data_IF_327734409317
#
_entry.id   IF_327734409317
#
_cell.length_a   1.000
_cell.length_b   1.000
_cell.length_c   1.000
_cell.angle_alpha   90.00
_cell.angle_beta   90.00
_cell.angle_gamma   90.00
#
_symmetry.space_group_name_H-M   'P 1'
#
loop_
_entity.id
_entity.type
_entity.pdbx_description
1 polymer ?
#
# COMPACT_ATOMS: atom_id res chain seq x y z
N UNK A 1 -4.12 5.66 -10.84
CA UNK A 1 -3.20 4.50 -10.73
C UNK A 1 -2.41 4.65 -11.24
N UNK A 2 -0.53 4.26 -11.04
CA UNK A 2 0.59 4.18 -12.04
C UNK A 2 0.67 2.44 -12.42
N UNK A 3 1.18 2.64 -13.88
CA UNK A 3 1.25 1.51 -14.44
C UNK A 3 3.36 1.37 -14.48
N UNK A 4 3.89 0.17 -14.63
CA UNK A 4 5.76 0.02 -14.93
C UNK A 4 6.14 0.91 -16.73
N UNK A 5 4.91 1.42 -17.47
CA UNK A 5 4.53 1.75 -18.34
C UNK A 5 5.41 3.02 -18.72
N UNK A 6 6.13 3.34 -20.08
CA UNK A 6 6.49 4.49 -20.16
C UNK A 6 5.66 5.83 -20.36
N UNK A 7 5.08 6.96 -19.63
CA UNK A 7 4.94 8.32 -20.12
C UNK A 7 5.06 8.71 -21.02
N UNK A 8 5.77 8.69 -22.16
CA UNK A 8 6.61 9.41 -23.11
C UNK A 8 7.93 10.17 -22.65
N UNK A 9 8.07 10.18 -21.23
CA UNK A 9 9.29 11.10 -20.26
C UNK A 9 10.05 10.25 -19.66
N UNK A 10 9.96 9.12 -19.93
CA UNK A 10 10.96 8.18 -18.53
C UNK A 10 10.47 8.03 -17.97
N UNK A 11 9.41 8.01 -17.35
CA UNK A 11 8.66 7.90 -15.72
C UNK A 11 7.58 6.69 -16.41
N UNK A 12 7.27 6.23 -15.02
CA UNK A 12 5.97 5.60 -15.06
C UNK A 12 4.29 6.21 -15.41
N UNK A 13 3.35 5.85 -15.94
CA UNK A 13 2.69 5.85 -16.48
C UNK A 13 1.16 6.08 -15.27
N UNK A 14 0.86 7.38 -15.56
CA UNK A 14 -0.31 7.64 -14.85
C UNK A 14 -1.56 7.64 -15.33
N UNK A 15 -2.74 6.91 -14.58
CA UNK A 15 -4.26 6.63 -15.00
C UNK A 15 -5.02 7.88 -14.09
N UNK A 16 -5.16 8.64 -14.76
CA UNK A 16 -6.30 9.32 -14.45
C UNK A 16 -7.60 8.77 -13.66
N UNK A 17 -8.38 9.26 -12.31
CA UNK A 17 -9.54 8.96 -12.12
C UNK A 17 -10.49 8.46 -12.92
N UNK A 18 -10.82 9.88 -14.20
CA UNK A 18 -11.87 9.94 -15.41
C UNK A 18 -11.28 8.54 -16.15
N UNK A 19 -10.36 8.10 -16.58
CA UNK A 19 -10.00 6.91 -17.24
C UNK A 19 -10.22 5.17 -16.19
N UNK A 20 -10.19 5.85 -15.00
CA UNK A 20 -10.35 4.88 -14.01
C UNK A 20 -12.12 3.95 -14.32
N UNK A 21 -12.36 5.43 -13.79
CA UNK A 21 -14.22 5.74 -13.95
C UNK A 21 -14.78 4.89 -15.25
N UNK A 22 -13.96 4.89 -16.31
CA UNK A 22 -14.48 4.61 -17.81
C UNK A 22 -13.80 3.29 -17.88
N UNK A 23 -13.52 2.37 -16.82
CA UNK A 23 -13.41 1.22 -17.16
C UNK A 23 -11.90 1.08 -17.73
N UNK A 24 -10.77 1.69 -17.94
CA UNK A 24 -9.57 1.23 -18.04
C UNK A 24 -9.14 -0.19 -17.45
N UNK A 25 -8.87 -0.61 -18.63
CA UNK A 25 -7.61 -1.99 -18.07
C UNK A 25 -6.73 -1.89 -18.87
N UNK A 26 -5.32 -3.27 -18.34
CA UNK A 26 -4.48 -2.77 -19.42
C UNK A 26 -4.05 -4.63 -19.09
N UNK A 27 -4.12 -6.04 -19.97
CA UNK A 27 -4.04 -6.79 -20.06
C UNK A 27 -2.63 -7.08 -19.38
N UNK A 28 -1.42 -6.82 -19.28
CA UNK A 28 -0.40 -6.74 -18.37
C UNK A 28 -0.45 -6.57 -17.18
N UNK A 29 -1.21 -5.45 -16.68
CA UNK A 29 -0.67 -4.70 -15.90
C UNK A 29 -2.07 -4.29 -14.30
N UNK A 30 -3.35 -4.30 -15.60
CA UNK A 30 -3.98 -3.81 -14.38
C UNK A 30 -5.59 -4.15 -15.25
N UNK A 31 -6.26 -5.40 -14.37
CA UNK A 31 -7.69 -5.59 -15.73
C UNK A 31 -8.44 -6.47 -14.08
N UNK A 32 -9.71 -6.82 -14.25
CA UNK A 32 -10.59 -7.68 -13.72
C UNK A 32 -11.07 -8.95 -14.85
N UNK A 33 -10.07 -9.72 -13.63
CA UNK A 33 -10.76 -11.40 -13.55
C UNK A 33 -11.78 -12.27 -13.99
N UNK A 34 -11.57 -13.25 -14.39
CA UNK A 34 -12.94 -13.86 -14.85
C UNK A 34 -14.24 -13.46 -13.47
N UNK A 35 -13.83 -13.84 -12.03
CA UNK A 35 -14.01 -14.13 -11.14
C UNK A 35 -14.49 -12.81 -10.64
N UNK A 36 -14.65 -11.81 -11.25
CA UNK A 36 -14.88 -9.79 -11.03
C UNK A 36 -13.85 -9.36 -10.16
N UNK A 37 -12.44 -10.24 -9.59
CA UNK A 37 -11.27 -9.99 -8.83
C UNK A 37 -10.21 -8.57 -9.83
N UNK A 38 -10.56 -7.92 -9.21
CA UNK A 38 -9.52 -6.66 -9.85
C UNK A 38 -7.63 -6.97 -9.47
N UNK A 39 -7.60 -7.58 -10.56
CA UNK A 39 -6.01 -7.75 -11.11
C UNK A 39 -4.75 -6.53 -11.08
N UNK A 40 -3.92 -6.62 -10.23
CA UNK A 40 -2.44 -6.06 -10.47
C UNK A 40 -1.19 -7.27 -10.61
N UNK A 41 -0.65 -6.57 -11.39
CA UNK A 41 0.19 -7.31 -11.98
C UNK A 41 1.41 -6.52 -12.16
N UNK A 42 2.87 -6.59 -11.41
CA UNK A 42 3.82 -5.96 -11.21
C UNK A 42 5.31 -6.42 -11.43
N UNK A 43 5.58 -6.06 -12.39
CA UNK A 43 7.12 -6.78 -12.96
C UNK A 43 8.06 -6.13 -12.21
N UNK A 44 9.41 -6.90 -12.03
CA UNK A 44 10.34 -5.87 -11.53
C UNK A 44 11.26 -4.93 -12.12
N UNK A 45 11.33 -4.87 -13.79
CA UNK A 45 11.42 -4.23 -14.19
C UNK A 45 10.64 -3.46 -14.94
N UNK A 46 11.08 -2.12 -15.19
CA UNK A 46 9.78 -0.88 -15.68
C UNK A 46 10.21 0.22 -15.23
N UNK A 47 9.21 1.42 -15.98
CA UNK A 47 9.63 2.69 -15.77
C UNK A 47 8.71 3.01 -13.98
N UNK A 48 9.29 4.07 -13.33
CA UNK A 48 9.17 4.48 -11.74
C UNK A 48 8.32 5.74 -11.79
N UNK A 49 7.92 6.11 -11.10
CA UNK A 49 6.91 7.20 -10.71
C UNK A 49 8.21 8.46 -10.62
N UNK A 50 9.70 8.25 -10.62
CA UNK A 50 10.71 9.42 -9.98
C UNK A 50 11.54 8.94 -10.33
N UNK A 51 12.92 9.87 -10.68
CA UNK A 51 14.34 9.23 -10.56
C UNK A 51 14.60 8.53 -8.76
N UNK A 52 13.84 9.03 -8.21
CA UNK A 52 14.16 8.46 -6.80
C UNK A 52 13.25 7.38 -6.08
N UNK A 53 12.64 6.73 -7.03
CA UNK A 53 11.36 5.95 -6.59
C UNK A 53 12.32 4.72 -6.88
N UNK A 54 12.53 3.48 -5.98
CA UNK A 54 13.44 2.25 -5.70
C UNK A 54 12.77 1.21 -7.03
N UNK A 55 11.67 1.14 -6.60
CA UNK A 55 10.49 -0.02 -7.36
C UNK A 55 9.46 0.56 -8.56
N UNK A 56 9.27 -0.74 -9.32
CA UNK A 56 7.99 -0.40 -9.89
C UNK A 56 6.30 -0.51 -9.37
N UNK A 57 5.56 0.02 -9.89
CA UNK A 57 4.04 -0.17 -8.87
C UNK A 57 3.32 -0.39 -10.07
N UNK A 58 2.40 -1.17 -9.50
CA UNK A 58 0.90 -1.34 -10.14
C UNK A 58 -0.10 -1.11 -8.66
N UNK A 59 -0.26 0.78 -8.69
CA UNK A 59 -0.58 0.56 -7.67
C UNK A 59 -2.04 2.42 -7.82
N UNK A 60 -3.12 1.79 -7.00
CA UNK A 60 -3.70 2.99 -6.86
C UNK A 60 -3.65 4.05 -5.58
N UNK A 61 -3.78 4.95 -5.56
CA UNK A 61 -3.58 5.77 -4.90
C UNK A 61 -5.15 6.79 -4.69
N UNK A 62 -5.31 6.74 -3.67
CA UNK A 62 -6.93 7.54 -3.43
C UNK A 62 -6.79 9.15 -3.61
N UNK A 63 -8.00 9.51 -4.14
CA UNK A 63 -8.40 10.93 -4.82
C UNK A 63 -9.36 11.41 -4.35
N UNK A 64 -9.70 12.23 -3.42
CA UNK A 64 -10.95 12.37 -2.49
C UNK A 64 -11.48 13.61 -3.76
N UNK A 65 -10.56 14.47 -4.27
CA UNK A 65 -11.07 15.27 -5.39
C UNK A 65 -12.01 14.49 -6.28
N UNK A 66 -11.87 13.66 -6.79
CA UNK A 66 -12.75 12.65 -7.54
C UNK A 66 -11.74 13.33 -8.70
N UNK A 67 -12.53 13.62 -9.79
CA UNK A 67 -12.16 14.17 -11.30
C UNK A 67 -11.74 15.47 -11.17
N UNK A 68 -12.13 16.64 -10.11
CA UNK A 68 -11.61 18.04 -10.06
C UNK A 68 -9.99 18.15 -9.82
N UNK A 69 -9.37 18.40 -11.27
CA UNK A 69 -8.41 18.67 -11.16
C UNK A 69 -8.09 20.04 -10.96
N UNK A 70 -9.02 20.66 -10.60
CA UNK A 70 -8.59 22.18 -10.28
C UNK A 70 -7.91 22.41 -8.70
N UNK A 71 -8.18 21.22 -7.96
CA UNK A 71 -7.69 20.56 -6.48
C UNK A 71 -6.24 20.29 -6.99
N UNK A 72 -4.99 20.39 -6.07
CA UNK A 72 -3.81 19.88 -6.27
C UNK A 72 -3.63 18.20 -5.66
N UNK A 73 -2.81 17.70 -5.80
CA UNK A 73 -2.65 16.78 -5.42
C UNK A 73 -1.53 16.03 -4.19
N UNK A 74 -1.00 17.33 -4.28
CA UNK A 74 0.30 17.33 -3.15
C UNK A 74 -0.82 18.68 -1.94
N UNK A 75 -0.41 18.47 -0.61
CA UNK A 75 -0.62 19.33 0.61
C UNK A 75 -1.86 19.06 0.91
N UNK A 76 -2.38 20.12 2.43
CA UNK A 76 -3.46 19.78 2.96
C UNK A 76 -4.27 20.63 2.10
N UNK A 77 -5.43 19.82 1.77
CA UNK A 77 -6.63 19.95 0.39
C UNK A 77 -7.71 19.34 0.53
N UNK A 78 -8.66 19.50 -0.16
CA UNK A 78 -10.19 18.47 -0.57
C UNK A 78 -9.31 17.48 -1.23
N UNK A 79 -8.13 17.25 -1.55
CA UNK A 79 -7.51 16.21 -1.83
C UNK A 79 -6.93 15.22 -1.07
N UNK A 80 -6.78 15.20 0.14
CA UNK A 80 -5.99 14.38 1.16
C UNK A 80 -6.56 14.73 2.55
N UNK A 81 -6.41 13.56 3.34
CA UNK A 81 -6.92 13.84 4.88
C UNK A 81 -5.77 13.95 5.72
N UNK A 82 -5.65 14.37 6.81
CA UNK A 82 -4.74 14.53 7.81
C UNK A 82 -5.14 14.02 8.76
N UNK A 83 -4.36 13.60 10.12
CA UNK A 83 -4.83 12.68 11.32
C UNK A 83 -5.74 13.57 12.31
N UNK A 84 -6.82 13.14 12.66
CA UNK A 84 -7.98 13.43 13.96
C UNK A 84 -6.72 14.54 15.11
N UNK A 85 -5.28 14.21 14.95
CA UNK A 85 -4.94 15.11 15.76
C UNK A 85 -4.01 16.25 15.53
N UNK A 86 -4.36 16.38 13.95
CA UNK A 86 -3.49 17.71 13.29
C UNK A 86 -4.10 18.62 13.97
N UNK A 87 -3.16 19.83 13.64
CA UNK A 87 -4.04 21.50 13.70
C UNK A 87 -5.22 21.73 13.27
N UNK A 88 -6.39 22.27 13.72
CA UNK A 88 -7.56 22.78 13.30
C UNK A 88 -7.58 23.25 11.93
N UNK A 89 -6.48 24.01 11.79
CA UNK A 89 -6.48 24.87 10.54
C UNK A 89 -6.56 23.88 9.32
N UNK A 90 -5.86 22.66 9.72
CA UNK A 90 -5.62 21.49 8.71
C UNK A 90 -6.86 20.84 8.60
N UNK A 91 -7.38 20.40 9.63
CA UNK A 91 -8.63 19.07 9.46
C UNK A 91 -9.55 20.16 9.13
N UNK A 92 -9.78 21.79 8.99
CA UNK A 92 -10.54 22.28 8.21
C UNK A 92 -10.62 22.15 6.84
N UNK A 93 -9.62 22.85 6.30
CA UNK A 93 -8.67 22.53 4.79
C UNK A 93 -8.61 21.22 4.47
N UNK A 94 -8.49 20.08 5.21
CA UNK A 94 -8.34 18.44 4.43
C UNK A 94 -10.09 18.26 4.27
N UNK A 95 -9.84 17.52 3.37
CA UNK A 95 -11.00 16.81 3.00
C UNK A 95 -11.72 15.50 3.50
N UNK A 96 -11.38 15.32 4.68
CA UNK A 96 -11.42 14.61 5.76
C UNK A 96 -10.25 14.51 6.94
N UNK A 97 -10.78 14.13 7.99
CA UNK A 97 -9.73 13.64 9.18
C UNK A 97 -9.65 11.92 9.37
N UNK A 98 -8.67 11.26 10.09
CA UNK A 98 -8.74 9.99 9.94
C UNK A 98 -9.33 9.49 9.36
N UNK A 99 -8.97 8.49 9.39
CA UNK A 99 -9.07 7.05 8.05
C UNK A 99 -8.82 6.06 8.22
N UNK A 100 -9.81 5.03 7.84
CA UNK A 100 -10.11 3.90 7.76
C UNK A 100 -10.16 3.23 6.31
N UNK A 101 -8.94 2.31 5.92
CA UNK A 101 -8.77 1.24 4.14
C UNK A 101 -9.56 -0.07 4.65
N UNK A 102 -9.86 -0.56 4.15
CA UNK A 102 -10.32 -2.28 4.30
C UNK A 102 -10.42 -2.31 2.70
N UNK A 103 -9.38 -4.01 2.98
CA UNK A 103 -9.38 -4.69 1.67
C UNK A 103 -9.27 -6.18 1.64
N UNK A 104 -9.92 -6.47 0.56
CA UNK A 104 -10.35 -7.84 0.91
C UNK A 104 -9.48 -8.38 -0.41
N UNK A 105 -8.31 -9.29 -0.26
CA UNK A 105 -7.23 -9.83 -1.41
C UNK A 105 -6.85 -11.25 -1.29
N UNK A 106 -6.28 -11.85 -2.36
CA UNK A 106 -5.20 -12.82 -2.52
C UNK A 106 -3.98 -12.33 -3.02
N UNK A 107 -2.67 -12.79 -2.68
CA UNK A 107 -1.86 -12.72 -3.52
C UNK A 107 -1.46 -14.07 -4.45
N UNK A 108 -1.50 -14.01 -5.58
CA UNK A 108 -1.37 -14.93 -6.72
C UNK A 108 0.00 -15.50 -7.02
N UNK A 109 0.76 -14.10 -7.25
CA UNK A 109 2.28 -14.82 -7.12
C UNK A 109 3.16 -13.72 -6.63
N UNK A 110 4.54 -14.41 -6.36
CA UNK A 110 5.24 -13.29 -5.62
C UNK A 110 6.65 -13.67 -6.51
N UNK A 111 7.75 -12.79 -6.38
CA UNK A 111 9.05 -12.95 -7.10
C UNK A 111 10.13 -14.13 -6.46
N UNK A 112 10.86 -14.99 -7.52
CA UNK A 112 11.25 -16.35 -7.14
C UNK A 112 12.64 -15.84 -7.15
N UNK A 113 13.61 -14.95 -8.15
CA UNK A 113 14.64 -14.78 -8.59
C UNK A 113 14.83 -13.37 -7.70
N UNK A 114 16.76 -13.18 -7.52
CA UNK A 114 17.00 -12.02 -7.05
C UNK A 114 17.50 -12.51 -5.90
N UNK A 115 17.82 -11.43 -4.86
CA UNK A 115 18.63 -11.77 -3.65
C UNK A 115 17.97 -12.25 -2.85
N UNK A 116 18.10 -12.72 -1.72
CA UNK A 116 17.26 -13.58 -0.12
C UNK A 116 16.46 -11.79 0.32
N UNK A 117 17.22 -10.81 0.27
CA UNK A 117 17.16 -9.94 0.99
C UNK A 117 15.68 -9.07 0.53
N UNK A 118 15.19 -9.63 -1.02
CA UNK A 118 14.11 -9.31 -1.83
C UNK A 118 13.54 -10.18 -2.39
N UNK A 119 13.17 -11.58 -2.35
CA UNK A 119 12.76 -12.25 -3.15
C UNK A 119 11.31 -12.32 -2.20
N UNK A 120 10.40 -12.52 -2.93
CA UNK A 120 9.05 -12.75 -2.35
C UNK A 120 8.30 -11.72 -2.05
N UNK A 121 8.79 -10.72 -1.67
CA UNK A 121 8.63 -9.34 -1.09
C UNK A 121 7.55 -8.31 -1.75
N UNK A 122 6.49 -8.05 -1.61
CA UNK A 122 5.87 -7.17 -1.92
C UNK A 122 4.97 -6.08 -1.02
N UNK A 123 4.52 -4.69 -1.59
CA UNK A 123 3.63 -4.13 -0.61
C UNK A 123 2.16 -4.01 -1.27
N UNK A 124 1.55 -4.19 -0.01
CA UNK A 124 -0.13 -4.27 -0.87
C UNK A 124 -0.95 -3.28 -0.12
N UNK A 125 -0.74 -2.51 0.59
CA UNK A 125 -1.14 -1.48 1.14
C UNK A 125 -0.68 -0.55 1.37
N UNK A 126 -0.86 1.23 1.82
CA UNK A 126 0.06 1.92 2.30
C UNK A 126 -1.13 2.89 2.80
N UNK A 127 -0.81 3.85 4.15
CA UNK A 127 -0.97 5.47 4.45
C UNK A 127 0.32 5.74 3.77
N UNK A 128 0.42 6.80 2.59
CA UNK A 128 1.52 7.58 2.57
C UNK A 128 1.39 9.12 2.97
N UNK A 129 2.48 9.89 3.10
CA UNK A 129 2.16 11.24 3.81
C UNK A 129 3.03 12.03 2.54
N UNK A 130 3.67 13.13 3.72
CA UNK A 130 4.55 14.41 2.48
C UNK A 130 5.38 13.30 1.70
N UNK A 131 6.44 12.68 3.06
CA UNK A 131 7.95 12.12 1.97
C UNK A 131 7.55 10.61 2.72
N UNK A 132 6.82 10.65 3.67
CA UNK A 132 7.34 9.07 5.00
C UNK A 132 6.08 8.21 4.70
N UNK A 133 6.09 7.42 5.24
CA UNK A 133 4.78 6.56 5.31
C UNK A 133 3.99 6.10 6.84
N UNK A 134 3.22 6.57 7.02
CA UNK A 134 2.69 5.99 8.56
C UNK A 134 2.70 4.37 8.68
N UNK A 135 2.40 3.60 7.19
CA UNK A 135 2.70 1.52 7.07
C UNK A 135 2.73 1.88 5.96
N UNK A 136 3.58 0.78 5.78
CA UNK A 136 3.90 -0.07 4.84
C UNK A 136 3.17 -1.41 5.03
N UNK A 137 2.51 -1.73 4.45
CA UNK A 137 1.66 -3.24 4.85
C UNK A 137 2.82 -4.13 4.02
N UNK A 138 3.47 -5.40 4.02
CA UNK A 138 4.15 -5.80 3.22
C UNK A 138 3.89 -7.40 3.63
N UNK A 139 3.12 -8.50 1.89
CA UNK A 139 3.24 -9.26 2.58
C UNK A 139 4.51 -10.09 1.64
N UNK A 140 5.04 -11.23 2.13
CA UNK A 140 6.05 -12.08 1.76
C UNK A 140 6.40 -13.25 2.16
N UNK A 141 6.97 -13.85 1.21
CA UNK A 141 6.53 -15.42 0.89
C UNK A 141 8.09 -16.23 0.01
N UNK A 142 9.23 -16.52 0.84
CA UNK A 142 10.16 -17.18 0.70
C UNK A 142 10.03 -18.31 -0.11
N UNK A 143 10.89 -18.44 -1.24
CA UNK A 143 11.14 -19.72 -2.00
C UNK A 143 10.74 -21.25 -1.76
N UNK A 144 12.01 -21.32 -0.46
CA UNK A 144 11.16 -22.95 0.25
C UNK A 144 10.56 -23.07 1.11
N UNK A 145 9.21 -21.57 1.16
CA UNK A 145 8.07 -21.40 2.40
C UNK A 145 6.63 -22.06 1.16
N UNK A 146 6.10 -22.34 1.66
CA UNK A 146 4.49 -22.89 1.59
C UNK A 146 3.63 -21.19 1.23
N UNK A 147 4.20 -20.81 2.48
CA UNK A 147 3.23 -19.46 3.27
C UNK A 147 3.72 -18.37 2.94
N UNK A 148 3.34 -17.59 3.14
CA UNK A 148 3.54 -16.28 2.87
C UNK A 148 3.50 -15.59 4.63
N UNK A 149 4.04 -14.38 4.98
CA UNK A 149 3.92 -13.76 6.41
C UNK A 149 3.64 -12.39 6.11
N UNK A 150 2.69 -11.61 6.80
CA UNK A 150 2.76 -10.09 7.15
C UNK A 150 3.25 -9.67 8.11
N UNK A 151 3.72 -8.04 7.56
CA UNK A 151 4.70 -7.43 8.42
C UNK A 151 4.31 -6.18 7.80
N UNK A 152 4.69 -4.96 8.56
CA UNK A 152 4.55 -3.66 8.22
C UNK A 152 5.60 -2.69 8.95
N UNK A 153 5.91 -1.75 8.05
CA UNK A 153 6.88 -0.96 8.79
C UNK A 153 5.99 0.23 8.84
N UNK A 154 6.50 1.36 9.69
CA UNK A 154 6.22 2.48 10.35
C UNK A 154 7.24 3.31 10.19
N UNK A 155 7.82 4.15 9.17
CA UNK A 155 8.44 4.98 9.08
C UNK A 155 7.87 6.89 9.24
N UNK A 156 8.53 7.18 10.56
CA UNK A 156 8.27 8.39 10.92
C UNK A 156 8.98 9.70 10.01
N UNK A 157 8.06 10.85 10.33
CA UNK A 157 9.22 12.03 9.59
C UNK A 157 10.20 12.30 9.73
N UNK A 158 11.10 13.12 9.50
CA UNK A 158 12.50 13.18 9.40
C UNK A 158 12.47 13.74 10.48
N UNK A 159 13.44 12.95 11.71
CA UNK A 159 13.91 13.62 12.75
C UNK A 159 13.18 13.08 14.07
N UNK A 160 11.66 12.53 13.63
CA UNK A 160 11.10 12.04 14.97
C UNK A 160 11.37 10.14 15.02
N UNK A 161 12.41 9.49 14.52
CA UNK A 161 12.47 8.21 15.09
C UNK A 161 13.34 7.73 14.05
N UNK A 162 13.57 6.23 13.84
CA UNK A 162 14.11 5.44 12.89
C UNK A 162 12.78 4.61 11.92
N UNK A 163 12.90 4.02 11.58
CA UNK A 163 11.54 3.03 10.61
C UNK A 163 11.74 1.95 11.70
N UNK A 164 10.25 1.64 11.83
CA UNK A 164 9.91 0.39 13.04
C UNK A 164 9.26 -0.70 12.26
N UNK A 165 10.00 -1.53 12.60
CA UNK A 165 9.51 -2.64 11.76
C UNK A 165 8.32 -3.85 13.00
N UNK A 166 7.24 -3.99 12.31
CA UNK A 166 6.39 -4.80 13.10
C UNK A 166 6.01 -5.98 12.55
N UNK A 167 6.49 -7.55 12.75
CA UNK A 167 5.89 -8.65 12.46
C UNK A 167 4.34 -8.89 12.67
N UNK A 168 3.35 -9.33 12.06
CA UNK A 168 1.99 -9.64 12.33
C UNK A 168 1.40 -11.16 12.09
N UNK A 169 2.17 -11.76 11.28
CA UNK A 169 2.06 -12.83 10.95
C UNK A 169 3.43 -13.49 10.70
N UNK A 170 3.81 -14.47 11.07
CA UNK A 170 5.48 -14.81 10.61
C UNK A 170 6.69 -14.30 11.01
N UNK A 171 7.73 -13.66 10.23
CA UNK A 171 8.90 -13.37 10.31
C UNK A 171 8.87 -12.56 9.15
N UNK A 172 9.61 -11.39 9.23
CA UNK A 172 10.21 -10.48 7.85
C UNK A 172 11.48 -10.77 7.76
N UNK A 173 12.34 -12.11 8.73
CA UNK A 173 13.59 -12.08 7.94
C UNK A 173 13.52 -13.30 6.97
N UNK A 174 14.77 -12.67 6.32
CA UNK A 174 15.41 -13.32 5.13
C UNK A 174 15.76 -14.90 5.22
N UNK A 175 15.79 -15.46 6.14
CA UNK A 175 15.52 -16.66 6.27
C UNK A 175 14.97 -17.74 7.12
N UNK A 176 13.75 -16.79 7.77
CA UNK A 176 12.58 -17.27 8.12
C UNK A 176 11.83 -18.47 7.97
N UNK A 177 11.51 -19.44 8.50
CA UNK A 177 10.96 -20.78 8.44
C UNK A 177 9.80 -20.65 7.82
N UNK A 178 9.00 -21.17 7.42
CA UNK A 178 7.68 -21.58 6.74
C UNK A 178 6.34 -21.25 8.19
N UNK A 179 5.83 -20.13 7.96
CA UNK A 179 5.14 -19.57 8.96
C UNK A 179 3.90 -20.91 9.45
N UNK A 180 3.61 -20.90 11.12
CA UNK A 180 2.77 -21.77 11.14
C UNK A 180 1.77 -21.12 10.89
N UNK A 181 1.14 -20.34 10.94
CA UNK A 181 -0.08 -19.65 10.37
C UNK A 181 0.13 -18.79 9.31
N UNK A 182 0.69 -18.98 8.87
CA UNK A 182 1.05 -18.40 7.11
C UNK A 182 -0.44 -17.88 6.24
N UNK A 183 -0.26 -17.07 5.06
CA UNK A 183 -1.14 -16.80 4.19
C UNK A 183 -0.15 -17.28 2.97
N UNK A 184 -1.10 -18.57 2.66
CA UNK A 184 -0.74 -19.31 1.24
C UNK A 184 -0.54 -18.49 0.04
N UNK A 185 -0.17 -18.63 -1.29
CA UNK A 185 -0.67 -18.08 -2.91
C UNK A 185 -2.38 -18.37 -3.06
N UNK A 186 -2.61 -17.12 -3.54
CA UNK A 186 -4.54 -17.48 -4.03
C UNK A 186 -5.28 -18.11 -2.57
N UNK A 187 -5.13 -18.07 -1.39
CA UNK A 187 -5.80 -17.66 -0.37
C UNK A 187 -6.32 -16.37 0.02
N UNK A 188 -7.65 -15.84 0.47
CA UNK A 188 -8.16 -14.62 0.26
C UNK A 188 -8.25 -14.62 2.02
N UNK A 189 -7.46 -13.29 2.13
CA UNK A 189 -7.96 -12.27 3.20
C UNK A 189 -8.11 -11.60 3.22
N UNK A 190 -8.43 -10.34 4.48
CA UNK A 190 -8.65 -9.41 4.56
C UNK A 190 -7.71 -8.55 5.46
N UNK A 191 -7.81 -7.27 5.03
CA UNK A 191 -6.69 -6.45 6.05
C UNK A 191 -7.80 -5.31 5.99
N UNK A 192 -7.51 -4.47 7.55
CA UNK A 192 -8.32 -3.27 7.96
C UNK A 192 -6.88 -2.29 8.65
N UNK A 193 -6.51 -0.83 7.88
CA UNK A 193 -5.67 0.11 8.34
C UNK A 193 -6.73 1.29 8.34
N UNK A 194 -5.92 1.39 9.94
CA UNK A 194 -7.10 2.53 10.87
C UNK A 194 -6.57 3.49 11.64
N UNK A 195 -6.94 4.58 11.33
CA UNK A 195 -6.00 5.85 12.19
C UNK A 195 -6.96 6.81 12.61
N UNK A 196 -6.85 6.67 13.98
CA UNK A 196 -7.77 7.74 15.26
C UNK A 196 -7.06 8.28 15.90
N UNK A 197 -6.57 9.60 15.56
CA UNK A 197 -6.22 10.74 16.27
C UNK A 197 -4.86 10.31 15.81
N UNK A 198 -3.53 9.63 16.90
CA UNK A 198 -2.16 9.09 16.27
C UNK A 198 -2.44 7.69 16.27
N UNK A 199 -3.32 6.65 16.37
CA UNK A 199 -3.18 5.72 17.02
C UNK A 199 -3.45 4.97 15.84
N UNK A 200 -2.56 4.04 15.18
CA UNK A 200 -2.68 3.15 13.80
C UNK A 200 -3.23 1.71 14.43
N UNK A 201 -4.10 1.13 13.97
CA UNK A 201 -4.41 0.14 14.12
C UNK A 201 -4.63 -0.59 12.71
N UNK A 202 -4.14 -1.59 12.70
CA UNK A 202 -3.52 -2.56 11.61
C UNK A 202 -3.88 -4.15 11.91
N UNK A 203 -5.11 -4.79 10.99
CA UNK A 203 -5.72 -5.84 11.46
C UNK A 203 -5.43 -6.80 10.02
N UNK A 204 -5.42 -7.89 10.88
CA UNK A 204 -5.74 -8.95 9.38
C UNK A 204 -6.56 -10.06 9.60
N UNK A 205 -7.66 -10.28 8.94
CA UNK A 205 -8.78 -10.90 9.31
C UNK A 205 -8.55 -12.20 8.05
N UNK A 206 -9.56 -13.72 9.03
CA UNK A 206 -9.22 -14.30 7.77
C UNK A 206 -10.57 -15.26 8.23
N UNK A 207 -11.01 -16.01 7.80
CA UNK A 207 -11.97 -16.78 7.67
C UNK A 207 -11.97 -17.89 8.62
N UNK A 208 -12.74 -18.06 9.92
CA UNK A 208 -12.34 -19.18 11.06
C UNK A 208 -11.11 -19.15 11.46
N UNK A 209 -10.54 -17.70 11.20
CA UNK A 209 -9.44 -17.73 12.33
C UNK A 209 -9.35 -16.75 13.19
N UNK A 210 -9.34 -16.03 14.14
CA UNK A 210 -8.89 -15.15 15.11
C UNK A 210 -7.88 -13.95 14.32
N UNK A 211 -8.72 -12.93 14.47
CA UNK A 211 -8.08 -11.38 13.81
C UNK A 211 -6.94 -11.39 14.92
N UNK A 212 -5.75 -10.76 13.39
CA UNK A 212 -4.82 -11.06 14.21
C UNK A 212 -4.53 -8.91 14.12
N UNK A 213 -4.17 -8.49 15.42
CA UNK A 213 -4.45 -6.79 15.28
C UNK A 213 -3.06 -6.63 16.23
N UNK A 214 -2.46 -5.42 15.80
CA UNK A 214 -1.21 -4.34 15.88
C UNK A 214 -1.70 -3.05 15.99
N UNK A 215 -1.02 -2.11 16.82
CA UNK A 215 -1.37 -0.74 17.08
C UNK A 215 0.25 -0.70 17.32
N UNK A 216 -0.36 1.33 16.85
CA UNK A 216 1.58 1.78 16.84
C UNK A 216 0.58 2.96 17.42
N UNK A 217 1.17 4.14 18.56
CA UNK A 217 1.07 5.16 18.71
C UNK A 217 2.32 6.08 18.24
N UNK A 218 1.49 6.76 17.32
CA UNK A 218 2.13 7.70 16.03
C UNK A 218 2.76 9.54 16.83
N UNK A 219 2.09 8.84 18.24
CA UNK A 219 2.15 10.82 18.65
C UNK A 219 3.69 11.44 18.46
N UNK A 220 4.24 10.84 18.66
CA UNK A 220 5.82 11.44 18.43
C UNK A 220 6.86 11.18 16.89
N UNK A 221 5.62 10.59 15.86
CA UNK A 221 6.06 10.32 14.62
C UNK A 221 5.82 11.74 13.34
N UNK A 222 5.24 12.60 13.93
CA UNK A 222 5.89 13.58 13.38
C UNK A 222 4.45 14.06 12.21
N UNK A 223 3.73 13.36 11.87
CA UNK A 223 2.37 13.20 11.66
C UNK A 223 1.02 14.43 11.60
N UNK A 224 0.78 14.55 12.84
CA UNK A 224 0.47 15.31 13.78
C UNK A 224 0.66 16.67 13.91
N UNK A 225 1.66 17.23 13.02
CA UNK A 225 1.82 18.35 12.89
C UNK A 225 1.23 18.98 11.68
N UNK A 226 1.74 20.70 11.49
CA UNK A 226 0.83 21.64 10.48
C UNK A 226 1.46 21.15 8.80
N UNK A 227 0.69 20.98 8.13
CA UNK A 227 1.38 20.87 7.15
C UNK A 227 1.19 19.34 6.40
N UNK A 228 1.22 18.11 7.30
CA UNK A 228 1.15 16.89 7.20
C UNK A 228 -0.15 16.81 6.61
N UNK A 229 -0.38 16.00 5.41
CA UNK A 229 -1.28 15.22 4.73
C UNK A 229 -1.10 13.58 4.36
N UNK A 230 -2.20 13.20 4.25
CA UNK A 230 -2.30 11.61 4.06
C UNK A 230 -3.25 11.33 2.88
N UNK A 231 -2.42 10.14 2.11
CA UNK A 231 -3.72 9.24 0.88
C UNK A 231 -3.05 7.80 1.56
N UNK A 232 -4.26 7.50 0.86
CA UNK A 232 -4.55 5.67 1.22
C UNK A 232 -3.36 5.38 -0.43
N UNK A 233 -3.04 4.03 -0.57
CA UNK A 233 -2.62 3.64 -1.72
C UNK A 233 -3.22 2.04 -1.43
N UNK A 234 -3.07 1.25 -2.40
CA UNK A 234 -3.50 0.08 -2.77
C UNK A 234 -3.23 -0.95 -3.95
N UNK A 235 -3.13 -1.87 -4.23
CA UNK A 235 -2.37 -2.90 -5.00
C UNK A 235 -0.91 -3.42 -5.01
N UNK A 236 0.30 -3.29 -5.54
CA UNK A 236 1.65 -3.48 -5.78
C UNK A 236 2.37 -2.28 -5.74
N UNK A 237 3.35 -2.07 -4.72
CA UNK A 237 4.49 -1.65 -4.83
C UNK A 237 5.83 -2.65 -4.93
N UNK A 238 6.46 -3.37 -5.76
CA UNK A 238 7.42 -3.59 -5.96
C UNK A 238 8.32 -3.99 -5.20
N UNK A 239 9.00 -4.91 -4.09
CA UNK A 239 9.55 -4.64 -2.90
C UNK A 239 11.11 -5.21 -3.43
N UNK A 240 11.09 -5.84 -4.72
CA UNK A 240 12.12 -6.51 -5.53
C UNK A 240 12.86 -5.83 -6.17
N UNK A 241 14.32 -5.51 -6.89
CA UNK A 241 14.73 -4.81 -7.63
C UNK A 241 16.05 -5.82 -8.34
N UNK A 242 16.22 -6.73 -7.62
CA UNK A 242 17.15 -7.96 -7.59
C UNK A 242 17.31 -9.03 -8.62
N UNK A 243 15.83 -9.09 -9.31
CA UNK A 243 15.39 -10.55 -9.56
C UNK A 243 15.64 -9.96 -11.39
N UNK A 244 15.17 -11.38 -11.99
CA UNK A 244 15.37 -11.36 -13.74
C UNK A 244 13.77 -10.13 -14.23
N UNK A 245 14.29 -9.70 -15.25
CA UNK A 245 13.46 -8.35 -15.37
C UNK A 245 12.13 -8.29 -15.69
N UNK A 246 11.65 -9.59 -16.10
CA UNK A 246 10.00 -10.05 -16.24
C UNK A 246 9.84 -11.00 -15.13
N UNK A 247 10.26 -11.31 -13.78
CA UNK A 247 9.51 -11.76 -12.74
C UNK A 247 8.87 -10.66 -11.96
N UNK A 248 7.88 -10.77 -11.65
CA UNK A 248 6.53 -9.91 -11.39
C UNK A 248 5.87 -10.45 -9.89
N UNK A 249 5.38 -9.74 -9.25
CA UNK A 249 4.42 -10.10 -8.32
C UNK A 249 2.95 -9.44 -8.92
N UNK A 250 1.90 -10.71 -8.34
CA UNK A 250 0.66 -10.11 -8.65
C UNK A 250 -0.59 -10.72 -7.32
N UNK A 251 -1.15 -10.03 -7.56
CA UNK A 251 -2.21 -9.70 -6.13
C UNK A 251 -3.92 -9.43 -7.05
N UNK A 252 -4.77 -10.46 -6.42
CA UNK A 252 -6.18 -9.86 -6.94
C UNK A 252 -7.31 -9.35 -5.61
N UNK A 253 -7.76 -8.10 -5.93
CA UNK A 253 -8.77 -7.35 -4.91
C UNK A 253 -9.99 -7.93 -5.37
N UNK A 254 -10.57 -8.41 -4.20
CA UNK A 254 -11.55 -8.41 -4.25
C UNK A 254 -12.83 -7.53 -3.38
N UNK A 255 -11.98 -7.01 -3.16
CA UNK A 255 -12.99 -5.50 -1.75
C UNK A 255 -11.88 -4.34 -1.42
N UNK A 256 -12.23 -3.14 -2.24
CA UNK A 256 -11.50 -2.09 -1.53
C UNK A 256 -12.20 -1.08 -1.03
N UNK A 257 -12.18 -0.38 0.08
CA UNK A 257 -13.52 0.90 0.72
C UNK A 257 -12.40 1.27 1.64
N UNK A 258 -12.62 2.14 1.73
CA UNK A 258 -12.10 3.24 2.44
C UNK A 258 -13.39 4.66 2.97
N UNK A 259 -12.88 5.04 4.42
CA UNK A 259 -13.52 5.91 4.63
C UNK A 259 -12.88 7.07 5.72
N UNK A 260 -13.20 8.27 5.75
CA UNK A 260 -13.25 9.40 6.80
C UNK A 260 -13.73 10.09 7.64
N UNK A 261 -13.46 10.96 8.63
CA UNK A 261 -14.50 11.62 9.45
C UNK A 261 -14.12 12.78 8.62
N UNK A 262 -15.42 13.65 8.21
CA UNK A 262 -15.87 14.88 8.05
C UNK A 262 -16.67 15.91 8.84
N UNK A 263 -15.92 17.23 8.99
CA UNK A 263 -16.64 17.93 9.62
C UNK A 263 -17.95 18.66 9.32
#
# INVERSE_FOLDING_TARGET
>A
LNTPENNGSGFSKTISVSEINNGYQNSKYFYTADDGGMVFKCPIDGYKTSANTTYTRVELREMLRGTDTSIGTQGVNKNNWVFGAAPASDIAAAAGFDGEMNATLAVNHVTTTGDSSHIGRLIIGQIHANNDEPIRVYYRKLNGNTLGSIYFAHEPTDGNGDEQWHEVIGSRSNTASNPTDGIALDEKFSYSIKVVGNILTFTVLREGKDDVVKTVDMTNSGFNVGGQYMYFKAGIYQANKTGDADDYAQVTFYALNKSHSTN
#
